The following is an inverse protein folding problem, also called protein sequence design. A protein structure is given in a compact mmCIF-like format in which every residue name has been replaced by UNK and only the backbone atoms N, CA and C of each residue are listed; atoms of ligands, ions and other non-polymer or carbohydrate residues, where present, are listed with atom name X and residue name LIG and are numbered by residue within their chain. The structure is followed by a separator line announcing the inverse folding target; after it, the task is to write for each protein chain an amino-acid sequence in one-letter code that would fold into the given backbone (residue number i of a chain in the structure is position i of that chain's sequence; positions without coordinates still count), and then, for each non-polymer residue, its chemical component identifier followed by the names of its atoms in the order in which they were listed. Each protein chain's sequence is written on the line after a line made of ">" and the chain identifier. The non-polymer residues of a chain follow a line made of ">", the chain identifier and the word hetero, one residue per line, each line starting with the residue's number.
data_IF_915100441834
#
_entry.id   IF_915100441834
#
_cell.length_a   1.000
_cell.length_b   1.000
_cell.length_c   1.000
_cell.angle_alpha   90.00
_cell.angle_beta   90.00
_cell.angle_gamma   90.00
#
_symmetry.space_group_name_H-M   'P 1'
#
loop_
_entity.id
_entity.type
_entity.pdbx_description
1 polymer ?
#
# COMPACT_ATOMS: atom_id res chain seq x y z
N UNK A 1 -1.64 5.88 1.36
CA UNK A 1 -2.41 4.43 0.26
C UNK A 1 -1.19 3.57 0.92
N UNK A 2 -1.99 2.17 1.00
CA UNK A 2 -1.15 0.81 0.86
C UNK A 2 0.08 0.73 0.44
N UNK A 3 0.06 0.80 -1.27
CA UNK A 3 0.92 0.94 -1.67
C UNK A 3 2.10 2.40 -1.92
N UNK A 4 3.28 2.20 -1.73
CA UNK A 4 3.68 3.06 -2.65
C UNK A 4 4.91 3.23 -3.63
N UNK A 5 4.13 3.40 -4.39
CA UNK A 5 4.53 3.32 -6.13
C UNK A 5 6.05 3.55 -6.60
N UNK A 6 6.25 1.99 -7.46
CA UNK A 6 7.48 1.65 -7.35
C UNK A 6 8.58 1.36 -6.33
N UNK A 7 8.26 1.56 -5.08
CA UNK A 7 8.79 0.88 -4.36
C UNK A 7 8.19 -0.86 -3.49
N UNK A 8 6.65 -1.25 -3.19
CA UNK A 8 6.04 -2.01 -2.64
C UNK A 8 4.88 -2.55 -3.60
N UNK A 9 5.04 -1.71 -4.67
CA UNK A 9 3.65 -2.36 -5.62
C UNK A 9 3.77 -1.12 -6.74
N UNK A 10 2.63 -1.04 -7.30
CA UNK A 10 2.62 -0.11 -9.09
C UNK A 10 1.44 0.74 -8.62
N UNK A 11 0.84 1.78 -8.26
CA UNK A 11 -0.36 2.15 -8.57
C UNK A 11 -0.49 2.61 -10.19
N UNK A 12 -1.58 1.51 -11.09
CA UNK A 12 -2.00 1.98 -12.37
C UNK A 12 -2.49 3.16 -12.01
N UNK A 13 -2.74 3.50 -12.98
CA UNK A 13 -3.75 4.89 -12.78
C UNK A 13 -5.23 4.18 -13.49
N UNK A 14 -5.83 4.85 -13.24
CA UNK A 14 -7.74 4.16 -13.43
C UNK A 14 -7.97 4.35 -14.89
N UNK A 15 -7.39 3.57 -15.61
CA UNK A 15 -7.79 3.01 -17.34
C UNK A 15 -9.34 3.35 -17.14
N UNK A 16 -9.53 3.95 -18.33
CA UNK A 16 -10.90 4.04 -18.34
C UNK A 16 -11.72 2.80 -18.71
N UNK A 17 -12.80 2.49 -17.99
CA UNK A 17 -13.07 0.92 -17.55
C UNK A 17 -13.33 0.56 -18.32
N UNK A 18 -13.54 0.47 -19.47
CA UNK A 18 -14.20 0.04 -21.20
C UNK A 18 -13.10 -0.52 -21.88
N UNK A 19 -11.86 -0.44 -21.54
CA UNK A 19 -10.90 -0.91 -22.31
C UNK A 19 -9.93 -2.22 -21.46
N UNK A 20 -10.57 -3.06 -21.95
CA UNK A 20 -9.80 -4.63 -20.76
C UNK A 20 -8.54 -5.22 -21.46
N UNK A 21 -8.39 -4.89 -22.80
CA UNK A 21 -7.42 -5.33 -23.25
C UNK A 21 -5.92 -4.44 -22.70
N UNK A 22 -5.92 -3.21 -23.03
CA UNK A 22 -5.39 -2.32 -22.20
C UNK A 22 -5.27 -2.16 -21.10
N UNK A 23 -6.13 -2.66 -19.90
CA UNK A 23 -6.11 -2.53 -18.63
C UNK A 23 -4.94 -4.17 -18.51
N UNK A 24 -5.12 -5.14 -19.19
CA UNK A 24 -4.68 -6.30 -19.35
C UNK A 24 -3.29 -6.19 -19.58
N UNK A 25 -3.18 -5.65 -20.50
CA UNK A 25 -1.52 -5.84 -20.58
C UNK A 25 -0.64 -4.72 -19.86
N UNK A 26 -1.55 -3.42 -19.02
CA UNK A 26 -0.72 -2.65 -18.34
C UNK A 26 -0.77 -3.38 -16.84
N UNK A 27 -1.66 -4.21 -16.62
CA UNK A 27 -1.22 -4.76 -15.04
C UNK A 27 0.16 -6.28 -15.42
N UNK A 28 -0.20 -6.53 -17.19
CA UNK A 28 0.84 -7.98 -17.00
C UNK A 28 2.57 -6.93 -17.16
N UNK A 29 2.62 -6.14 -17.42
CA UNK A 29 4.09 -5.13 -17.15
C UNK A 29 3.99 -4.66 -15.74
N UNK A 30 3.19 -4.45 -15.46
CA UNK A 30 3.52 -4.17 -13.27
C UNK A 30 4.16 -5.28 -13.25
N UNK A 31 3.12 -6.70 -13.21
CA UNK A 31 3.62 -7.45 -12.84
C UNK A 31 5.07 -8.03 -13.08
N UNK A 32 5.50 -8.16 -14.84
CA UNK A 32 6.96 -8.81 -15.10
C UNK A 32 7.76 -7.42 -14.48
N UNK A 33 7.46 -6.74 -14.16
CA UNK A 33 8.53 -5.48 -13.85
C UNK A 33 8.83 -5.44 -12.20
N UNK A 34 7.63 -5.42 -11.57
CA UNK A 34 7.56 -6.01 -10.05
C UNK A 34 8.36 -7.09 -9.87
N UNK A 35 8.04 -8.21 -10.24
CA UNK A 35 9.28 -9.81 -10.43
C UNK A 35 10.62 -9.35 -10.55
N UNK A 36 10.98 -7.89 -12.10
CA UNK A 36 12.38 -8.39 -12.14
C UNK A 36 13.26 -7.34 -12.10
N UNK A 37 12.34 -6.27 -11.32
CA UNK A 37 13.09 -4.91 -10.84
C UNK A 37 13.45 -5.11 -9.65
N UNK A 38 12.58 -5.97 -8.50
CA UNK A 38 13.08 -5.90 -7.22
C UNK A 38 12.64 -7.61 -6.53
N UNK A 39 13.60 -7.30 -5.55
CA UNK A 39 14.21 -8.18 -5.03
C UNK A 39 12.61 -8.83 -3.54
N UNK A 40 12.00 -9.90 -3.31
CA UNK A 40 11.38 -10.12 -2.57
C UNK A 40 11.72 -9.06 -0.93
N UNK A 41 12.88 -9.00 -0.77
CA UNK A 41 13.23 -8.60 0.39
C UNK A 41 13.30 -7.07 0.81
N UNK A 42 13.45 -6.36 -0.40
CA UNK A 42 12.89 -5.19 -0.96
C UNK A 42 11.42 -4.86 -0.73
N UNK A 43 10.93 -5.17 -1.11
CA UNK A 43 9.27 -5.94 -1.71
C UNK A 43 8.64 -5.85 0.01
N UNK A 44 9.42 -6.68 0.60
CA UNK A 44 8.74 -7.28 1.90
C UNK A 44 8.91 -6.20 3.53
N UNK A 45 10.84 -5.44 2.82
CA UNK A 45 10.81 -4.44 4.18
C UNK A 45 10.12 -3.36 3.74
N UNK A 46 9.82 -2.39 2.86
CA UNK A 46 8.93 -1.29 2.42
C UNK A 46 7.35 -1.59 2.78
N UNK A 47 7.20 -3.17 2.36
CA UNK A 47 5.64 -3.42 3.32
C UNK A 47 5.56 -3.06 4.53
N UNK A 48 6.42 -4.09 5.18
CA UNK A 48 6.47 -3.73 6.46
C UNK A 48 6.38 -2.30 7.03
N UNK A 49 7.52 -1.88 6.37
CA UNK A 49 7.64 -0.07 7.08
C UNK A 49 6.16 0.46 7.15
N UNK A 50 5.21 0.36 5.74
CA UNK A 50 4.05 0.61 5.65
C UNK A 50 3.14 0.29 6.43
N UNK A 51 3.29 -1.09 7.00
CA UNK A 51 1.95 -1.52 7.61
C UNK A 51 2.41 -1.37 9.44
N UNK A 52 4.03 -0.99 9.60
CA UNK A 52 3.95 -0.88 11.36
C UNK A 52 2.85 0.42 12.13
N UNK A 53 2.55 1.21 11.26
CA UNK A 53 1.18 2.27 11.82
C UNK A 53 -0.14 1.91 12.05
N UNK A 54 -0.14 0.69 11.84
CA UNK A 54 -1.46 -0.91 11.80
C UNK A 54 -1.11 -1.23 12.22
N UNK A 55 -0.66 -1.71 13.11
CA UNK A 55 -0.56 -3.40 14.09
C UNK A 55 -1.18 -2.58 15.37
N UNK A 56 -2.05 -3.66 16.01
CA UNK A 56 -2.92 -3.27 17.63
C UNK A 56 -2.42 -2.31 18.23
N UNK A 57 -0.93 -2.38 18.78
CA UNK A 57 -0.54 -1.48 20.07
C UNK A 57 -0.69 -0.14 19.63
N UNK A 58 -0.22 0.43 18.12
CA UNK A 58 -0.32 2.02 17.87
C UNK A 58 -2.27 2.06 17.77
N UNK A 59 -3.11 1.30 16.68
CA UNK A 59 -4.27 1.26 16.70
C UNK A 59 -5.00 1.80 17.89
N UNK A 60 -4.77 0.56 19.14
CA UNK A 60 -5.27 0.58 20.92
C UNK A 60 -4.57 1.97 21.32
N UNK A 61 -3.55 2.52 21.06
CA UNK A 61 -3.16 3.96 21.43
C UNK A 61 -3.82 5.23 20.67
N UNK A 62 -4.26 5.11 19.47
CA UNK A 62 -4.57 6.29 19.09
C UNK A 62 -6.21 6.24 19.23
N UNK A 63 -6.53 4.98 18.95
CA UNK A 63 -8.15 4.68 20.49
C UNK A 63 -8.09 5.30 21.69
N UNK A 64 -7.17 5.01 22.94
CA UNK A 64 -6.68 5.67 23.83
C UNK A 64 -6.80 7.26 23.37
N UNK A 65 -6.19 8.21 22.63
CA UNK A 65 -5.96 9.17 22.78
C UNK A 65 -7.22 10.03 22.25
N UNK A 66 -7.82 9.54 21.06
CA UNK A 66 -9.39 9.65 21.03
C UNK A 66 -10.22 10.30 21.97
N UNK A 67 -10.30 8.75 22.81
CA UNK A 67 -11.27 9.19 24.12
C UNK A 67 -10.68 9.41 25.34
N UNK A 68 -9.27 9.93 25.18
CA UNK A 68 -8.97 11.13 26.14
C UNK A 68 -9.06 12.22 25.61
N UNK A 69 -8.59 12.64 24.69
CA UNK A 69 -9.43 14.21 24.02
C UNK A 69 -10.81 14.31 24.42
N UNK A 70 -11.18 13.66 23.90
CA UNK A 70 -12.94 13.70 24.01
C UNK A 70 -13.15 14.20 25.69
N UNK A 71 -12.60 13.73 26.64
CA UNK A 71 -13.19 13.82 27.85
C UNK A 71 -12.48 15.13 28.60
N UNK A 72 -11.48 15.70 28.11
CA UNK A 72 -10.45 16.78 28.46
C UNK A 72 -11.14 18.27 27.46
N UNK A 73 -12.33 18.12 27.23
CA UNK A 73 -12.84 19.37 26.99
C UNK A 73 -14.48 19.46 26.66
#
# INVERSE_FOLDING_TARGET
>A
TFIRDGENGYLIPKARPDDLEAMTTEYAEKIVQLLTQHSQEDLSRVSYEVAEPYLDEHIAQRWSDLVQSAQTN
#
